data_IF_794042537481
#
_entry.id   IF_794042537481
#
_cell.length_a   1.000
_cell.length_b   1.000
_cell.length_c   1.000
_cell.angle_alpha   90.00
_cell.angle_beta   90.00
_cell.angle_gamma   90.00
#
_symmetry.space_group_name_H-M   'P 1'
#
loop_
_entity.id
_entity.type
_entity.pdbx_description
1 polymer ?
#
# COMPACT_ATOMS: atom_id res chain seq x y z
N UNK A 1 2.32 10.32 -68.44
CA UNK A 1 2.20 9.08 -67.75
C UNK A 1 2.88 9.76 -65.96
N UNK A 2 3.10 10.53 -66.23
CA UNK A 2 3.96 11.42 -64.49
C UNK A 2 2.44 12.38 -64.33
N UNK A 3 1.33 12.85 -65.51
CA UNK A 3 0.83 13.66 -65.34
C UNK A 3 -0.22 13.10 -64.77
N UNK A 4 -0.65 11.85 -64.96
CA UNK A 4 -1.72 10.72 -64.10
C UNK A 4 -1.35 10.25 -63.13
N UNK A 5 -0.29 10.18 -62.56
CA UNK A 5 0.07 9.84 -60.98
C UNK A 5 0.02 10.62 -60.62
N UNK A 6 0.52 12.05 -60.62
CA UNK A 6 0.33 13.43 -60.01
C UNK A 6 -1.10 13.44 -59.49
N UNK A 7 -2.40 12.86 -60.70
CA UNK A 7 -3.57 13.54 -60.33
C UNK A 7 -4.15 12.08 -59.43
N UNK A 8 -3.45 11.04 -59.33
CA UNK A 8 -4.36 10.02 -58.87
C UNK A 8 -3.62 10.23 -57.03
N UNK A 9 -2.14 10.79 -57.27
CA UNK A 9 -1.99 10.80 -55.94
C UNK A 9 -2.56 12.24 -55.45
N UNK A 10 -2.70 13.27 -56.15
CA UNK A 10 -3.72 14.45 -55.37
C UNK A 10 -5.20 14.28 -54.91
N UNK A 11 -5.39 13.28 -55.71
CA UNK A 11 -7.39 12.62 -55.77
C UNK A 11 -7.06 12.11 -54.33
N UNK A 12 -6.09 10.77 -54.40
CA UNK A 12 -5.58 10.03 -52.69
C UNK A 12 -5.61 11.18 -51.71
N UNK A 13 -4.53 12.07 -51.69
CA UNK A 13 -4.29 13.11 -50.39
C UNK A 13 -5.46 13.62 -49.96
N UNK A 14 -6.75 14.34 -51.12
CA UNK A 14 -7.86 14.98 -51.20
C UNK A 14 -9.14 13.75 -49.68
N UNK A 15 -8.36 12.47 -50.82
CA UNK A 15 -10.04 11.61 -50.22
C UNK A 15 -9.19 10.88 -48.46
N UNK A 16 -8.21 11.09 -48.42
CA UNK A 16 -7.60 10.63 -47.27
C UNK A 16 -7.43 11.57 -46.11
N UNK A 17 -7.59 13.26 -46.61
CA UNK A 17 -7.73 14.35 -45.67
C UNK A 17 -9.04 14.60 -45.25
N UNK A 18 -10.03 14.48 -46.24
CA UNK A 18 -11.69 14.48 -46.04
C UNK A 18 -11.72 13.03 -44.92
N UNK A 19 -11.37 11.84 -45.17
CA UNK A 19 -11.43 10.49 -44.34
C UNK A 19 -10.94 10.99 -42.92
N UNK A 20 -9.79 11.40 -43.09
CA UNK A 20 -8.98 11.49 -41.47
C UNK A 20 -9.32 12.46 -40.76
N UNK A 21 -10.69 12.96 -41.14
CA UNK A 21 -11.54 14.45 -40.07
C UNK A 21 -12.14 13.45 -39.38
N UNK A 22 -13.21 12.62 -40.18
CA UNK A 22 -14.23 11.92 -39.88
C UNK A 22 -14.24 10.74 -38.79
N UNK A 23 -12.92 9.95 -39.33
CA UNK A 23 -12.30 8.20 -38.79
C UNK A 23 -12.82 8.24 -37.56
N UNK A 24 -12.09 9.23 -37.13
CA UNK A 24 -12.46 9.12 -35.45
C UNK A 24 -13.99 8.88 -34.85
N UNK A 25 -14.76 9.79 -35.38
CA UNK A 25 -16.17 9.56 -35.09
C UNK A 25 -16.73 8.37 -35.03
N UNK A 26 -16.50 8.18 -36.94
CA UNK A 26 -16.98 6.77 -37.07
C UNK A 26 -16.73 5.31 -36.43
N UNK A 27 -15.58 5.16 -35.90
CA UNK A 27 -15.21 4.49 -34.79
C UNK A 27 -15.79 4.51 -33.54
N UNK A 28 -15.93 5.64 -32.79
CA UNK A 28 -16.61 5.55 -31.85
C UNK A 28 -18.49 5.74 -31.76
N UNK A 29 -18.73 5.02 -32.69
CA UNK A 29 -20.30 5.27 -33.61
C UNK A 29 -20.23 3.84 -33.86
N UNK A 30 -19.22 3.33 -34.53
CA UNK A 30 -19.96 1.79 -35.00
C UNK A 30 -19.22 1.00 -33.53
N UNK A 31 -18.19 1.20 -32.41
CA UNK A 31 -17.50 0.33 -31.72
C UNK A 31 -18.65 0.57 -30.59
N UNK A 32 -19.57 1.79 -30.21
CA UNK A 32 -20.93 2.41 -29.71
C UNK A 32 -22.12 1.02 -29.97
N UNK A 33 -22.10 1.26 -31.39
CA UNK A 33 -23.54 -0.25 -31.76
C UNK A 33 -23.32 -1.30 -31.56
N UNK A 34 -22.09 -1.54 -31.75
CA UNK A 34 -21.68 -2.92 -31.70
C UNK A 34 -21.63 -3.46 -30.22
N UNK A 35 -21.35 -2.49 -29.11
CA UNK A 35 -21.23 -2.86 -27.68
C UNK A 35 -22.86 -3.30 -27.32
N UNK A 36 -23.84 -2.49 -28.15
CA UNK A 36 -24.90 -1.96 -27.99
C UNK A 36 -25.70 -3.42 -28.45
N UNK A 37 -25.23 -3.60 -29.68
CA UNK A 37 -25.61 -5.41 -30.41
C UNK A 37 -25.69 -6.38 -29.32
N UNK A 38 -24.49 -6.25 -29.07
CA UNK A 38 -23.88 -7.11 -28.08
C UNK A 38 -24.21 -7.25 -26.42
N UNK A 39 -24.64 -6.38 -25.71
CA UNK A 39 -25.71 -6.67 -24.56
C UNK A 39 -26.68 -6.74 -25.19
N UNK A 40 -27.51 -6.45 -26.28
CA UNK A 40 -28.61 -7.06 -26.92
C UNK A 40 -28.85 -8.30 -26.49
N UNK A 41 -27.81 -8.75 -27.39
CA UNK A 41 -27.67 -10.47 -27.92
C UNK A 41 -27.55 -11.49 -26.18
N UNK A 42 -27.34 -10.73 -25.28
CA UNK A 42 -27.23 -11.53 -23.88
C UNK A 42 -28.92 -11.16 -23.16
N UNK A 43 -29.53 -10.83 -23.64
CA UNK A 43 -31.01 -10.52 -23.17
C UNK A 43 -31.85 -11.42 -23.98
N UNK A 44 -33.25 -12.26 -23.68
CA UNK A 44 -34.33 -13.28 -23.90
C UNK A 44 -34.74 -12.14 -23.95
N UNK A 45 -35.51 -13.02 -25.40
CA UNK A 45 -36.67 -12.55 -26.56
C UNK A 45 -37.75 -13.69 -25.87
N UNK A 46 -38.64 -12.46 -25.56
CA UNK A 46 -40.15 -12.56 -25.58
C UNK A 46 -40.73 -12.62 -27.12
N UNK A 47 -41.27 -13.58 -27.40
CA UNK A 47 -41.43 -13.91 -28.70
C UNK A 47 -43.05 -12.81 -28.66
N UNK A 48 -44.08 -13.39 -27.75
CA UNK A 48 -45.07 -13.39 -27.36
C UNK A 48 -45.34 -11.62 -27.42
N UNK A 49 -44.66 -10.98 -26.79
CA UNK A 49 -44.86 -9.30 -26.11
C UNK A 49 -43.85 -8.17 -27.13
N UNK A 50 -43.17 -9.40 -27.97
CA UNK A 50 -41.69 -8.83 -28.71
C UNK A 50 -41.14 -7.63 -27.92
N UNK A 51 -40.98 -8.02 -26.78
CA UNK A 51 -40.16 -7.39 -25.85
C UNK A 51 -38.79 -8.22 -25.47
N UNK A 52 -37.90 -7.47 -24.79
CA UNK A 52 -36.50 -7.78 -24.32
C UNK A 52 -36.63 -7.73 -22.85
N UNK A 53 -36.30 -9.13 -22.60
CA UNK A 53 -36.56 -9.18 -20.89
C UNK A 53 -34.71 -9.15 -20.16
N UNK A 54 -34.71 -8.50 -19.33
CA UNK A 54 -32.99 -8.73 -18.67
C UNK A 54 -32.76 -8.61 -17.50
N UNK A 55 -31.89 -9.70 -16.74
CA UNK A 55 -31.88 -9.41 -15.09
C UNK A 55 -30.37 -8.82 -15.42
N UNK A 56 -30.00 -8.02 -14.31
CA UNK A 56 -28.65 -7.19 -14.26
C UNK A 56 -28.70 -6.51 -12.75
N UNK A 57 -27.33 -6.99 -12.78
CA UNK A 57 -26.57 -6.59 -11.27
C UNK A 57 -26.64 -4.84 -11.70
N UNK A 58 -27.31 -4.14 -10.56
CA UNK A 58 -27.18 -2.68 -10.23
C UNK A 58 -26.97 -2.11 -8.58
N UNK A 59 -26.41 -1.26 -8.47
CA UNK A 59 -26.04 -0.57 -7.01
C UNK A 59 -27.64 -0.44 -6.49
N UNK A 60 -27.65 -0.45 -5.28
CA UNK A 60 -29.19 0.08 -4.54
C UNK A 60 -28.89 1.91 -4.63
N UNK A 61 -27.83 2.19 -4.43
CA UNK A 61 -28.24 3.78 -4.48
C UNK A 61 -28.21 4.39 -5.52
N UNK A 62 -27.73 3.83 -6.92
CA UNK A 62 -27.98 4.12 -8.20
C UNK A 62 -29.64 3.77 -8.79
N UNK A 63 -30.49 3.21 -8.15
CA UNK A 63 -31.63 2.69 -9.07
C UNK A 63 -32.69 4.01 -9.52
N UNK A 64 -32.62 5.05 -9.07
CA UNK A 64 -33.42 6.22 -9.30
C UNK A 64 -32.30 6.80 -10.95
N UNK A 65 -31.42 6.68 -10.61
CA UNK A 65 -30.60 7.28 -11.93
C UNK A 65 -30.71 6.28 -13.03
N UNK A 66 -30.99 4.82 -12.77
CA UNK A 66 -31.16 4.03 -14.14
C UNK A 66 -32.42 4.50 -14.34
N UNK A 67 -33.32 4.36 -13.60
CA UNK A 67 -35.28 4.78 -13.77
C UNK A 67 -35.09 6.05 -14.67
N UNK A 68 -34.28 7.04 -14.41
CA UNK A 68 -34.32 8.44 -15.31
C UNK A 68 -33.92 8.26 -16.85
N UNK A 69 -33.00 7.22 -16.43
CA UNK A 69 -32.01 7.25 -18.06
C UNK A 69 -33.41 6.05 -18.79
N UNK A 70 -33.86 5.33 -18.37
CA UNK A 70 -34.71 4.39 -19.17
C UNK A 70 -36.00 5.10 -19.52
N UNK A 71 -36.81 6.22 -18.66
CA UNK A 71 -37.90 6.94 -18.99
C UNK A 71 -37.51 8.04 -20.13
N UNK A 72 -36.27 8.85 -20.00
CA UNK A 72 -35.59 9.53 -20.90
C UNK A 72 -35.57 8.95 -22.04
N UNK A 73 -35.08 7.61 -22.26
CA UNK A 73 -34.69 6.50 -23.53
C UNK A 73 -36.12 6.46 -23.80
N UNK A 74 -37.37 6.40 -23.49
CA UNK A 74 -38.82 5.94 -23.63
C UNK A 74 -39.21 7.10 -24.67
N UNK A 75 -38.70 8.57 -23.78
CA UNK A 75 -39.48 9.92 -24.17
C UNK A 75 -39.16 9.64 -25.46
N UNK A 76 -37.06 10.04 -26.19
CA UNK A 76 -36.61 10.05 -27.45
C UNK A 76 -37.11 9.27 -28.14
N UNK A 77 -36.98 7.50 -27.71
CA UNK A 77 -37.90 6.92 -29.08
C UNK A 77 -39.43 6.77 -29.53
N UNK A 78 -40.30 8.31 -28.54
CA UNK A 78 -41.17 7.86 -29.01
C UNK A 78 -42.72 6.76 -29.17
N UNK A 79 -41.89 6.08 -27.84
CA UNK A 79 -42.61 4.42 -27.73
C UNK A 79 -43.66 4.93 -26.85
N UNK A 80 -44.69 5.00 -26.85
CA UNK A 80 -46.10 4.25 -25.70
C UNK A 80 -45.55 3.40 -24.70
N UNK A 81 -45.10 2.35 -24.43
CA UNK A 81 -44.18 1.01 -23.81
C UNK A 81 -43.23 1.69 -23.07
N UNK A 82 -43.63 2.16 -21.58
CA UNK A 82 -43.32 2.49 -20.51
C UNK A 82 -41.83 1.16 -20.29
N UNK A 83 -40.55 1.87 -20.02
CA UNK A 83 -39.44 0.51 -19.94
C UNK A 83 -39.62 0.80 -18.44
N UNK A 84 -40.11 -0.68 -17.79
CA UNK A 84 -40.29 -1.33 -16.39
C UNK A 84 -39.02 -1.83 -16.09
N UNK A 85 -38.33 -1.35 -15.21
CA UNK A 85 -37.72 -1.96 -13.69
C UNK A 85 -37.77 -2.70 -12.84
N UNK A 86 -37.92 -3.43 -12.13
CA UNK A 86 -38.51 -4.62 -11.21
C UNK A 86 -37.34 -5.23 -10.31
N UNK A 87 -37.14 -4.55 -8.76
CA UNK A 87 -36.03 -5.54 -7.90
C UNK A 87 -37.06 -6.97 -7.87
N UNK A 88 -35.67 -7.90 -8.15
CA UNK A 88 -35.80 -9.07 -7.90
C UNK A 88 -35.31 -9.58 -6.54
N UNK A 89 -35.77 -10.72 -5.74
CA UNK A 89 -35.14 -11.29 -4.59
C UNK A 89 -34.22 -12.41 -5.28
N UNK A 90 -33.15 -12.78 -5.32
CA UNK A 90 -32.19 -13.57 -5.83
C UNK A 90 -31.66 -14.17 -3.95
N UNK A 91 -30.94 -15.67 -4.60
CA UNK A 91 -29.90 -16.04 -3.65
C UNK A 91 -28.75 -16.33 -4.08
N UNK A 92 -28.35 -16.04 -5.18
CA UNK A 92 -27.05 -15.72 -6.09
C UNK A 92 -26.25 -14.85 -5.21
N UNK A 93 -25.18 -15.28 -5.32
CA UNK A 93 -24.08 -14.26 -4.78
C UNK A 93 -23.55 -12.85 -6.00
N UNK A 94 -24.13 -11.52 -5.59
CA UNK A 94 -24.03 -10.17 -6.19
C UNK A 94 -22.39 -10.07 -6.32
N UNK A 95 -21.77 -9.45 -7.69
CA UNK A 95 -21.19 -9.09 -7.74
C UNK A 95 -20.25 -8.06 -6.51
N UNK A 96 -19.12 -7.89 -6.09
CA UNK A 96 -18.47 -6.78 -5.40
C UNK A 96 -18.33 -5.49 -6.32
N UNK A 97 -18.76 -4.43 -5.36
CA UNK A 97 -18.16 -3.37 -6.22
C UNK A 97 -18.18 -2.12 -5.08
N UNK A 98 -16.56 -2.01 -5.20
CA UNK A 98 -15.80 -0.88 -4.64
C UNK A 98 -15.89 0.27 -5.46
N UNK A 99 -16.27 1.58 -4.62
CA UNK A 99 -16.47 2.94 -5.65
C UNK A 99 -14.91 3.68 -5.41
N UNK A 100 -14.30 3.73 -5.96
CA UNK A 100 -12.65 4.06 -6.39
C UNK A 100 -12.80 5.60 -7.03
N UNK A 101 -12.20 6.14 -6.68
CA UNK A 101 -11.05 7.59 -6.99
C UNK A 101 -10.00 7.05 -7.44
N UNK A 102 -9.52 8.44 -8.13
CA UNK A 102 -8.29 8.64 -8.93
C UNK A 102 -6.85 8.21 -8.34
N UNK A 103 -7.31 8.51 -6.98
CA UNK A 103 -6.33 8.44 -5.80
C UNK A 103 -6.01 7.04 -5.50
N UNK A 104 -7.87 6.26 -5.26
CA UNK A 104 -7.47 4.96 -4.54
C UNK A 104 -7.58 3.59 -5.73
N UNK A 105 -8.13 4.07 -6.68
CA UNK A 105 -8.28 3.22 -7.98
C UNK A 105 -6.46 2.14 -7.73
N UNK A 106 -5.62 2.64 -8.01
CA UNK A 106 -4.00 2.22 -8.01
C UNK A 106 -3.86 1.28 -6.44
N UNK A 107 -4.15 1.55 -5.73
CA UNK A 107 -3.84 0.71 -4.45
C UNK A 107 -5.08 -0.31 -4.10
N UNK A 108 -6.53 0.06 -5.01
CA UNK A 108 -7.33 -0.81 -5.36
C UNK A 108 -6.87 -1.57 -6.29
N UNK A 109 -6.36 -1.58 -7.61
CA UNK A 109 -5.96 -2.71 -8.55
C UNK A 109 -4.84 -3.28 -7.47
N UNK A 110 -4.13 -3.41 -6.91
CA UNK A 110 -3.19 -4.42 -5.99
C UNK A 110 -3.42 -5.25 -5.46
N UNK A 111 -4.85 -4.36 -4.38
CA UNK A 111 -5.84 -5.66 -4.04
C UNK A 111 -6.39 -6.83 -4.56
N UNK A 112 -7.28 -6.25 -5.88
CA UNK A 112 -7.83 -7.14 -6.67
C UNK A 112 -7.06 -7.94 -7.62
N UNK A 113 -5.41 -7.83 -7.87
CA UNK A 113 -4.58 -8.93 -8.50
C UNK A 113 -3.96 -9.82 -7.91
N UNK A 114 -4.13 -9.71 -6.15
CA UNK A 114 -4.51 -11.04 -4.76
C UNK A 114 -5.85 -11.68 -5.31
N UNK A 115 -7.09 -11.10 -4.97
CA UNK A 115 -8.28 -11.43 -5.41
C UNK A 115 -9.54 -10.31 -4.78
N UNK A 116 -10.35 -10.55 -5.83
CA UNK A 116 -11.76 -10.43 -5.49
C UNK A 116 -12.15 -10.76 -4.26
N UNK A 117 -12.77 -9.50 -3.35
CA UNK A 117 -13.46 -9.51 -1.82
C UNK A 117 -14.85 -10.33 -2.07
N UNK A 118 -15.06 -11.24 -0.99
CA UNK A 118 -16.37 -11.04 -1.37
C UNK A 118 -18.04 -10.44 -1.33
N UNK A 119 -18.50 -10.50 -1.28
CA UNK A 119 -19.91 -9.67 -0.96
C UNK A 119 -20.07 -9.23 0.08
N UNK A 120 -19.95 -7.85 0.80
CA UNK A 120 -19.87 -7.33 1.78
C UNK A 120 -18.90 -7.28 2.79
N UNK A 121 -17.90 -8.17 2.25
CA UNK A 121 -16.54 -8.23 3.00
C UNK A 121 -15.98 -6.88 3.38
N UNK A 122 -15.37 -6.90 4.42
CA UNK A 122 -14.19 -5.21 4.54
C UNK A 122 -13.34 -5.24 3.70
N UNK A 123 -13.25 -4.31 2.62
CA UNK A 123 -11.96 -4.27 1.96
C UNK A 123 -10.66 -3.61 2.27
N UNK A 124 -10.17 -4.05 2.64
CA UNK A 124 -8.67 -3.35 2.93
C UNK A 124 -7.71 -2.43 1.82
N UNK A 125 -8.28 -2.20 1.18
CA UNK A 125 -7.79 -1.27 0.26
C UNK A 125 -7.63 0.41 1.34
N UNK A 126 -8.62 0.86 2.24
CA UNK A 126 -8.57 2.14 2.99
C UNK A 126 -7.16 1.82 4.03
N UNK A 127 -7.28 0.34 4.43
CA UNK A 127 -5.87 0.52 5.51
C UNK A 127 -4.61 0.34 4.54
N UNK A 128 -4.52 -0.23 3.54
CA UNK A 128 -3.45 -0.64 2.38
C UNK A 128 -2.14 0.74 1.84
N UNK A 129 -3.83 1.67 1.88
CA UNK A 129 -3.47 3.74 1.34
C UNK A 129 -2.23 3.90 2.48
N UNK A 130 -1.93 3.24 4.01
CA UNK A 130 -1.15 3.86 4.47
C UNK A 130 0.09 2.83 5.01
N UNK A 131 -0.79 1.35 5.20
CA UNK A 131 0.22 0.51 6.05
C UNK A 131 1.12 -0.02 4.60
N UNK A 132 0.87 0.08 3.18
CA UNK A 132 1.69 -0.53 2.19
C UNK A 132 2.83 0.39 2.29
N UNK A 133 2.96 1.48 1.97
CA UNK A 133 3.97 2.35 1.89
C UNK A 133 4.31 2.61 2.98
N UNK A 134 3.98 2.59 4.32
CA UNK A 134 4.76 2.69 5.28
C UNK A 134 5.81 1.53 5.82
N UNK A 135 5.12 0.50 5.69
CA UNK A 135 5.68 -0.58 5.96
C UNK A 135 7.05 -0.79 4.59
N UNK A 136 6.83 -0.36 3.56
CA UNK A 136 7.77 -0.30 2.22
C UNK A 136 8.93 0.86 2.79
N UNK A 137 8.92 1.44 3.24
CA UNK A 137 9.83 3.06 3.87
C UNK A 137 10.42 2.47 5.37
N UNK A 138 10.07 1.26 5.96
CA UNK A 138 10.67 0.47 6.99
C UNK A 138 11.64 -0.25 6.36
N UNK A 139 11.56 -0.32 5.22
CA UNK A 139 12.90 -1.81 4.49
C UNK A 139 13.43 -0.80 3.26
N UNK A 140 12.99 0.02 3.19
CA UNK A 140 13.85 1.53 2.23
C UNK A 140 14.07 2.68 2.92
N UNK A 141 14.33 2.66 4.00
CA UNK A 141 14.43 3.51 4.90
C UNK A 141 15.63 4.55 4.75
N UNK A 142 15.89 5.09 3.71
CA UNK A 142 16.70 6.05 3.30
C UNK A 142 16.34 7.50 3.05
N UNK A 143 17.05 8.46 3.84
CA UNK A 143 16.19 9.83 3.71
C UNK A 143 16.66 10.40 2.17
N UNK A 144 18.10 10.34 1.62
CA UNK A 144 18.93 10.72 0.01
C UNK A 144 17.37 9.98 -0.67
N UNK A 145 17.43 8.76 -0.98
CA UNK A 145 17.01 7.72 -2.02
C UNK A 145 15.75 8.15 -1.92
N UNK A 146 14.85 8.53 -0.58
CA UNK A 146 13.48 8.31 -0.80
C UNK A 146 12.94 9.84 -1.37
N UNK A 147 13.94 11.08 -1.17
CA UNK A 147 13.94 12.01 -1.93
C UNK A 147 13.64 11.99 -3.58
N UNK A 148 14.59 11.23 -3.77
CA UNK A 148 14.65 11.33 -5.16
C UNK A 148 13.39 10.25 -6.07
N UNK A 149 12.95 9.75 -4.99
CA UNK A 149 11.46 9.08 -5.01
C UNK A 149 10.71 9.83 -5.64
N UNK A 150 10.20 10.68 -4.05
CA UNK A 150 9.44 11.29 -3.96
C UNK A 150 9.20 12.73 -5.18
N UNK A 151 10.87 13.23 -5.90
CA UNK A 151 10.91 14.04 -6.66
C UNK A 151 10.08 13.50 -8.29
N UNK A 152 10.45 12.45 -8.38
CA UNK A 152 10.00 11.59 -9.36
C UNK A 152 8.60 11.57 -9.44
N UNK A 153 8.06 10.46 -8.49
CA UNK A 153 6.55 10.86 -8.25
C UNK A 153 5.90 11.86 -8.58
N UNK A 154 6.25 13.05 -7.25
CA UNK A 154 5.63 14.40 -7.61
C UNK A 154 6.38 14.64 -9.34
N UNK A 155 6.94 14.80 -10.16
CA UNK A 155 6.89 14.97 -11.35
C UNK A 155 5.82 14.03 -12.25
N UNK A 156 5.69 12.93 -11.98
CA UNK A 156 4.81 12.34 -12.70
C UNK A 156 3.21 12.91 -12.80
N UNK A 157 3.36 13.37 -11.15
CA UNK A 157 1.57 14.27 -10.65
C UNK A 157 1.51 15.10 -11.27
N UNK A 158 2.04 15.97 -11.08
CA UNK A 158 2.53 17.52 -12.07
C UNK A 158 2.29 17.33 -13.58
N UNK A 159 2.60 16.30 -13.83
CA UNK A 159 3.03 16.15 -15.47
C UNK A 159 1.45 15.27 -16.01
N UNK A 160 0.56 15.35 -15.16
CA UNK A 160 -0.46 13.98 -15.33
C UNK A 160 -1.34 14.41 -16.42
N UNK A 161 -1.58 15.36 -16.85
CA UNK A 161 -2.58 16.03 -17.88
C UNK A 161 -1.84 15.71 -19.48
N UNK A 162 -0.33 15.95 -19.23
CA UNK A 162 -0.08 15.59 -20.76
C UNK A 162 0.04 14.03 -21.26
N UNK A 163 0.44 13.40 -19.95
CA UNK A 163 0.49 11.61 -19.88
C UNK A 163 -0.60 10.98 -20.13
N UNK A 164 -1.51 11.28 -19.28
CA UNK A 164 -3.24 10.92 -20.03
C UNK A 164 -3.58 11.31 -21.91
N UNK A 165 -2.65 12.46 -22.04
CA UNK A 165 -3.49 13.09 -23.69
C UNK A 165 -2.35 11.90 -24.52
N UNK A 166 -1.48 11.71 -24.18
CA UNK A 166 -0.10 11.06 -24.96
C UNK A 166 0.11 10.06 -24.11
N UNK A 167 -0.57 8.35 -24.11
CA UNK A 167 -0.22 7.35 -23.46
C UNK A 167 1.21 6.81 -24.02
N UNK A 168 2.31 6.65 -22.90
CA UNK A 168 3.33 6.51 -23.35
C UNK A 168 3.85 4.84 -23.29
N UNK A 169 4.28 4.59 -24.82
CA UNK A 169 4.23 2.84 -25.35
C UNK A 169 4.67 2.25 -24.53
N UNK A 170 5.46 2.72 -23.68
CA UNK A 170 6.41 1.62 -22.85
C UNK A 170 5.80 1.08 -21.49
N UNK A 171 5.23 0.16 -21.56
CA UNK A 171 4.71 -0.69 -20.48
C UNK A 171 5.05 -0.55 -19.03
N UNK A 172 6.09 -0.74 -19.08
CA UNK A 172 7.13 -0.51 -17.48
C UNK A 172 6.60 1.12 -16.81
N UNK A 173 6.37 2.23 -18.03
CA UNK A 173 6.00 3.21 -17.71
C UNK A 173 4.54 3.51 -17.35
N UNK A 174 3.61 3.09 -17.95
CA UNK A 174 2.19 2.95 -18.38
C UNK A 174 2.22 2.34 -16.26
N UNK A 175 2.80 1.21 -16.04
CA UNK A 175 2.51 0.13 -14.88
C UNK A 175 2.98 1.59 -13.84
N UNK A 176 4.11 2.51 -13.97
CA UNK A 176 4.66 3.22 -13.01
C UNK A 176 3.17 4.36 -13.00
N UNK A 177 2.82 5.00 -14.07
CA UNK A 177 2.24 6.02 -13.99
C UNK A 177 0.82 6.02 -13.17
N UNK A 178 0.37 4.41 -13.22
CA UNK A 178 -0.85 4.11 -12.81
C UNK A 178 -0.93 3.81 -11.27
N UNK A 179 0.61 3.62 -10.74
CA UNK A 179 1.01 3.76 -9.64
C UNK A 179 1.70 5.15 -8.83
N UNK A 180 1.39 6.31 -9.71
CA UNK A 180 1.88 7.58 -9.38
C UNK A 180 1.40 7.92 -7.78
N UNK A 181 0.36 7.90 -6.96
CA UNK A 181 0.09 8.01 -5.78
C UNK A 181 1.09 7.10 -4.86
N UNK A 182 1.01 5.92 -5.01
CA UNK A 182 1.49 4.86 -4.39
C UNK A 182 3.12 5.17 -4.37
N UNK A 183 3.20 5.60 -5.39
CA UNK A 183 4.88 5.68 -5.44
C UNK A 183 4.96 7.29 -4.94
N UNK A 184 4.28 8.22 -4.96
CA UNK A 184 4.43 9.41 -4.08
C UNK A 184 4.41 9.21 -2.01
N UNK A 185 3.49 8.18 -2.27
CA UNK A 185 3.32 8.07 -0.41
C UNK A 185 4.46 7.35 0.31
N UNK A 186 4.90 6.31 -0.94
CA UNK A 186 6.49 5.64 -0.24
C UNK A 186 7.56 6.61 -0.59
N UNK A 187 7.79 7.65 -1.15
CA UNK A 187 8.74 8.32 -1.13
C UNK A 187 8.58 9.37 -0.38
N UNK A 188 7.26 9.86 0.25
CA UNK A 188 6.95 10.11 1.50
C UNK A 188 7.17 9.72 3.15
N UNK A 189 7.04 8.23 3.40
CA UNK A 189 7.02 7.53 4.53
C UNK A 189 8.48 7.03 4.44
N UNK A 190 9.37 6.91 3.11
CA UNK A 190 10.78 6.27 3.33
C UNK A 190 11.84 7.86 3.60
N UNK A 191 11.28 8.95 3.46
CA UNK A 191 12.01 10.22 3.91
C UNK A 191 12.30 10.26 5.35
N UNK A 192 10.52 9.64 5.83
CA UNK A 192 10.32 9.81 7.33
C UNK A 192 11.08 8.91 8.25
N UNK A 193 11.38 7.68 7.29
CA UNK A 193 11.86 6.51 7.92
C UNK A 193 13.01 6.68 8.08
N UNK A 194 14.10 6.87 6.50
CA UNK A 194 15.27 7.51 6.57
C UNK A 194 15.57 8.62 7.98
N UNK A 195 14.87 9.53 7.93
CA UNK A 195 14.81 10.56 9.18
C UNK A 195 14.88 9.80 10.61
N UNK A 196 14.23 8.95 10.68
CA UNK A 196 14.10 7.99 11.62
C UNK A 196 15.60 7.07 12.07
N UNK A 197 15.87 6.59 10.89
CA UNK A 197 17.21 5.96 11.33
C UNK A 197 18.66 6.72 11.12
N UNK A 198 18.52 8.05 10.65
CA UNK A 198 19.53 9.10 10.16
C UNK A 198 20.08 8.33 9.48
N UNK A 199 19.74 7.87 8.36
CA UNK A 199 20.80 7.57 7.20
C UNK A 199 20.29 8.22 6.03
N UNK A 200 21.33 9.48 5.52
CA UNK A 200 21.34 9.76 4.41
C UNK A 200 22.41 9.64 3.33
N UNK A 201 22.25 8.69 2.19
CA UNK A 201 23.02 8.34 1.65
C UNK A 201 24.24 7.24 2.58
N UNK A 202 24.10 6.69 3.49
CA UNK A 202 24.71 6.15 4.51
C UNK A 202 25.82 6.95 5.05
N UNK A 203 25.36 8.04 5.19
CA UNK A 203 25.89 9.10 6.16
C UNK A 203 24.43 9.58 7.28
N UNK A 204 25.57 10.12 8.10
CA UNK A 204 24.63 10.23 9.60
C UNK A 204 24.25 11.83 9.37
N UNK A 205 23.03 12.57 9.55
CA UNK A 205 22.98 14.29 10.44
C UNK A 205 22.93 14.19 11.95
N UNK A 206 23.70 15.11 11.95
CA UNK A 206 23.59 16.14 13.55
C UNK A 206 22.99 17.01 13.53
N UNK A 207 22.01 16.66 14.44
CA UNK A 207 20.76 17.93 14.17
C UNK A 207 21.19 18.42 15.80
N UNK A 208 21.11 17.63 16.74
CA UNK A 208 20.62 18.29 17.81
C UNK A 208 22.17 18.22 18.94
N UNK A 209 23.03 17.56 18.14
CA UNK A 209 24.43 16.81 18.90
C UNK A 209 24.48 15.66 19.22
N UNK A 210 25.60 15.25 19.52
CA UNK A 210 25.27 13.66 19.79
C UNK A 210 25.51 13.61 21.27
N UNK A 211 24.57 12.81 21.54
CA UNK A 211 24.39 12.14 23.06
C UNK A 211 25.84 11.89 23.75
N UNK A 212 26.51 10.76 23.10
CA UNK A 212 27.63 10.40 23.39
C UNK A 212 28.78 11.71 23.86
N UNK A 213 29.31 11.63 24.49
CA UNK A 213 30.37 12.58 24.95
C UNK A 213 31.70 11.69 24.90
N UNK A 214 32.73 11.78 24.30
CA UNK A 214 34.04 10.98 24.19
C UNK A 214 35.10 11.45 24.99
N UNK A 215 34.93 13.33 25.42
CA UNK A 215 35.84 14.19 26.22
C UNK A 215 35.78 13.51 27.74
N UNK A 216 34.69 12.98 28.42
CA UNK A 216 34.64 12.01 29.81
C UNK A 216 35.07 11.16 29.76
N UNK A 217 35.66 10.83 29.00
CA UNK A 217 36.65 8.90 29.32
C UNK A 217 37.78 9.05 29.74
N UNK A 218 38.34 10.58 29.47
CA UNK A 218 39.71 11.03 29.72
C UNK A 218 40.86 10.22 29.05
N UNK A 219 40.98 9.60 27.94
CA UNK A 219 42.13 8.81 27.58
C UNK A 219 43.39 9.35 27.90
N UNK A 220 44.44 8.46 28.54
CA UNK A 220 45.76 9.21 28.26
C UNK A 220 46.26 9.29 26.83
N UNK A 221 47.27 10.43 26.65
CA UNK A 221 47.94 10.76 25.27
C UNK A 221 48.44 9.15 25.16
N UNK A 222 49.38 8.61 25.73
CA UNK A 222 49.79 7.07 25.75
C UNK A 222 48.55 6.45 24.56
N UNK A 223 47.37 6.25 25.01
CA UNK A 223 46.45 5.37 24.48
C UNK A 223 45.60 5.95 23.16
N UNK A 224 45.80 7.07 23.34
CA UNK A 224 45.56 7.39 21.95
C UNK A 224 46.23 7.59 20.64
N UNK A 225 47.92 6.99 20.98
CA UNK A 225 49.13 7.04 19.94
C UNK A 225 48.96 5.25 19.64
N UNK A 226 48.75 4.30 20.84
CA UNK A 226 48.81 3.08 20.36
C UNK A 226 47.72 2.33 19.83
N UNK A 227 46.97 3.05 20.57
CA UNK A 227 45.67 2.28 19.80
C UNK A 227 44.61 2.41 19.23
N UNK A 228 44.36 1.62 17.63
CA UNK A 228 43.87 1.72 16.78
C UNK A 228 42.19 2.16 17.28
N UNK A 229 41.75 1.22 17.85
CA UNK A 229 40.45 1.30 18.24
C UNK A 229 40.09 1.47 19.80
N UNK A 230 39.02 2.16 19.74
CA UNK A 230 38.76 2.68 21.65
C UNK A 230 37.46 2.17 21.51
N UNK A 231 37.12 1.95 23.18
CA UNK A 231 35.61 1.33 23.80
C UNK A 231 35.30 2.21 24.28
N UNK A 232 34.24 2.92 24.54
CA UNK A 232 33.33 3.83 24.95
C UNK A 232 32.65 3.38 25.83
N UNK A 233 32.92 3.28 27.53
CA UNK A 233 32.30 2.88 28.59
C UNK A 233 30.90 3.79 28.71
N UNK A 234 29.81 3.08 28.62
CA UNK A 234 28.58 4.16 29.26
C UNK A 234 28.62 4.12 30.75
N UNK A 235 29.44 3.26 31.34
CA UNK A 235 28.31 2.90 32.54
C UNK A 235 29.86 4.06 33.32
N UNK A 236 30.72 5.14 33.19
CA UNK A 236 31.12 6.19 33.21
C UNK A 236 30.41 7.52 33.24
N UNK A 237 30.28 7.94 34.06
CA UNK A 237 29.37 9.22 33.81
C UNK A 237 30.26 10.34 33.16
N UNK A 238 29.26 11.24 32.74
CA UNK A 238 28.77 11.72 31.54
C UNK A 238 29.43 11.29 29.95
N UNK A 239 29.79 9.93 29.75
CA UNK A 239 29.99 9.26 28.57
C UNK A 239 28.92 9.16 27.90
N UNK A 240 28.00 8.90 28.78
CA UNK A 240 26.00 8.69 27.51
C UNK A 240 25.43 9.52 28.55
N UNK A 241 24.99 10.26 28.08
CA UNK A 241 24.11 11.42 28.76
C UNK A 241 22.36 11.10 28.69
N UNK A 242 21.97 10.93 27.86
CA UNK A 242 20.41 11.05 27.47
C UNK A 242 20.16 10.47 25.82
N UNK A 243 19.26 9.79 25.79
CA UNK A 243 18.70 9.26 24.56
C UNK A 243 18.88 10.29 23.48
N UNK A 244 18.90 10.49 22.35
CA UNK A 244 19.06 11.08 21.51
C UNK A 244 17.44 11.54 20.88
N UNK A 245 17.44 12.87 20.97
CA UNK A 245 15.92 13.22 20.72
C UNK A 245 15.09 12.63 20.04
N UNK A 246 15.48 12.70 18.84
CA UNK A 246 14.96 11.88 17.51
C UNK A 246 15.57 11.48 16.03
N UNK A 247 15.09 9.60 16.51
CA UNK A 247 15.72 8.97 15.98
C UNK A 247 17.09 8.01 16.86
N UNK A 248 18.09 7.81 15.28
CA UNK A 248 19.13 6.87 16.21
C UNK A 248 20.69 8.09 16.10
N UNK A 249 21.81 7.90 17.15
CA UNK A 249 22.30 8.89 17.28
C UNK A 249 23.87 9.01 16.49
N UNK A 250 24.13 9.94 15.90
CA UNK A 250 25.26 10.34 14.56
C UNK A 250 26.43 9.14 15.23
N UNK A 251 26.73 9.33 16.23
CA UNK A 251 27.82 8.94 16.85
C UNK A 251 27.85 7.23 16.09
N UNK A 252 26.81 6.83 16.14
CA UNK A 252 26.72 5.09 15.57
C UNK A 252 27.64 4.90 14.14
N UNK A 253 27.46 6.35 13.42
CA UNK A 253 27.95 5.75 12.04
C UNK A 253 28.88 5.58 11.82
N UNK A 254 30.02 6.40 12.99
CA UNK A 254 31.42 6.04 13.08
C UNK A 254 32.04 5.07 14.02
N UNK A 255 30.94 4.40 14.71
CA UNK A 255 31.86 3.18 15.70
C UNK A 255 31.70 2.04 14.44
N UNK A 256 32.49 1.07 15.09
CA UNK A 256 32.88 0.17 14.06
C UNK A 256 31.86 -1.15 14.17
N UNK A 257 30.89 -1.30 16.18
CA UNK A 257 30.01 -2.16 16.31
C UNK A 257 29.06 -1.74 15.90
N UNK A 258 28.60 -1.11 14.83
CA UNK A 258 27.62 -0.07 14.41
C UNK A 258 26.43 -1.09 14.01
N UNK A 259 26.62 -2.22 13.22
CA UNK A 259 25.83 -3.20 12.81
C UNK A 259 25.42 -3.93 14.03
N UNK A 260 25.97 -4.49 15.15
CA UNK A 260 25.51 -5.33 16.18
C UNK A 260 24.10 -4.71 16.82
N UNK A 261 24.71 -3.26 16.72
CA UNK A 261 23.50 -2.83 17.57
C UNK A 261 22.13 -2.15 16.22
N UNK A 262 22.34 -1.71 15.58
CA UNK A 262 21.37 -1.93 14.45
C UNK A 262 20.41 -2.66 14.46
N UNK A 263 21.27 -3.90 13.86
CA UNK A 263 20.41 -5.58 13.77
C UNK A 263 19.75 -5.82 15.08
N UNK A 264 20.21 -5.38 16.52
CA UNK A 264 19.30 -5.75 17.65
C UNK A 264 18.25 -5.09 17.60
N UNK A 265 18.38 -3.73 17.28
CA UNK A 265 17.14 -2.93 17.16
C UNK A 265 16.24 -3.11 15.64
N UNK A 266 16.56 -3.16 15.20
CA UNK A 266 15.99 -3.39 13.60
C UNK A 266 15.21 -4.53 13.40
N UNK A 267 15.66 -5.65 14.16
CA UNK A 267 14.75 -7.42 14.51
C UNK A 267 13.95 -7.35 15.20
N UNK A 268 14.36 -6.26 16.43
CA UNK A 268 13.12 -6.39 17.70
C UNK A 268 11.63 -5.35 17.20
N UNK A 269 12.11 -4.03 16.10
CA UNK A 269 11.18 -3.43 15.77
C UNK A 269 10.25 -3.61 15.11
N UNK A 270 10.91 -4.84 14.14
CA UNK A 270 9.89 -5.45 12.65
C UNK A 270 9.01 -6.81 13.81
N UNK A 271 9.78 -7.23 14.70
CA UNK A 271 8.74 -8.31 15.48
C UNK A 271 7.64 -7.59 15.87
N UNK A 272 7.51 -6.54 16.42
CA UNK A 272 6.56 -5.37 17.04
C UNK A 272 5.78 -5.14 16.25
N UNK A 273 6.18 -4.39 14.89
CA UNK A 273 5.45 -4.19 14.15
C UNK A 273 4.69 -5.03 12.96
N UNK A 274 5.30 -6.19 13.28
CA UNK A 274 4.25 -7.45 12.46
C UNK A 274 3.08 -7.95 13.75
N UNK A 275 3.87 -7.88 14.74
CA UNK A 275 2.49 -8.04 15.68
C UNK A 275 1.13 -7.49 15.47
N UNK A 276 1.46 -5.64 15.64
CA UNK A 276 0.42 -4.85 15.69
C UNK A 276 -0.25 -5.07 14.13
N UNK A 277 0.58 -5.56 12.63
CA UNK A 277 0.21 -5.53 11.90
C UNK A 277 -1.22 -6.77 11.34
N UNK A 278 -0.88 -8.18 12.05
CA UNK A 278 -1.43 -9.12 12.22
C UNK A 278 -2.39 -9.00 12.96
N UNK A 279 -2.42 -8.21 14.33
CA UNK A 279 -3.50 -8.17 15.22
C UNK A 279 -4.78 -7.31 14.77
N UNK A 280 -4.17 -6.50 13.73
CA UNK A 280 -4.83 -5.34 13.51
C UNK A 280 -5.80 -5.97 12.10
N UNK A 281 -5.28 -7.64 11.26
CA UNK A 281 -5.86 -8.12 10.37
C UNK A 281 -6.84 -9.01 11.50
N UNK A 282 -6.79 -9.34 12.27
CA UNK A 282 -7.69 -9.80 13.29
C UNK A 282 -8.69 -8.99 13.75
N UNK A 283 -8.69 -8.22 13.98
CA UNK A 283 -9.90 -6.93 13.86
C UNK A 283 -10.41 -6.54 13.27
N UNK A 284 -9.89 -6.81 11.55
CA UNK A 284 -10.88 -6.94 10.66
C UNK A 284 -11.72 -8.29 10.69
N UNK A 285 -11.50 -9.29 11.04
CA UNK A 285 -12.42 -10.46 10.78
C UNK A 285 -13.12 -10.23 11.79
N UNK A 286 -12.62 -9.69 12.74
CA UNK A 286 -13.92 -9.89 13.97
C UNK A 286 -15.35 -9.21 13.26
N UNK A 287 -14.71 -7.68 12.68
CA UNK A 287 -16.06 -6.69 12.15
C UNK A 287 -16.75 -7.60 10.89
N UNK A 288 -15.67 -8.51 10.38
CA UNK A 288 -16.54 -9.76 9.43
C UNK A 288 -17.61 -10.78 9.81
N UNK A 289 -17.07 -11.59 10.55
CA UNK A 289 -17.77 -12.19 11.70
C UNK A 289 -18.96 -11.78 12.28
N UNK A 290 -19.07 -10.02 12.87
CA UNK A 290 -20.14 -9.96 13.64
C UNK A 290 -21.12 -9.18 12.46
N UNK A 291 -20.74 -8.95 11.26
CA UNK A 291 -21.81 -8.52 10.24
C UNK A 291 -22.21 -9.61 9.78
N UNK A 292 -21.63 -10.47 9.37
CA UNK A 292 -22.38 -11.81 8.57
C UNK A 292 -22.81 -12.80 10.08
N UNK A 293 -22.99 -12.27 11.42
CA UNK A 293 -23.57 -12.53 12.78
C UNK A 293 -22.95 -14.61 12.56
N UNK A 294 -21.98 -14.26 11.99
CA UNK A 294 -21.48 -15.94 12.28
C UNK A 294 -20.88 -15.75 13.80
N UNK A 295 -21.66 -16.68 14.98
CA UNK A 295 -21.43 -16.39 16.00
C UNK A 295 -20.19 -18.03 16.11
N UNK A 296 -20.16 -18.58 15.60
CA UNK A 296 -19.52 -20.01 15.52
C UNK A 296 -18.19 -19.79 15.34
N UNK A 297 -17.66 -19.16 13.86
CA UNK A 297 -16.55 -18.89 13.34
C UNK A 297 -15.74 -17.83 14.42
N UNK A 298 -16.44 -16.55 15.26
CA UNK A 298 -16.19 -15.92 16.17
C UNK A 298 -15.72 -17.07 17.38
N UNK A 299 -16.73 -17.83 17.78
CA UNK A 299 -16.20 -18.21 19.09
C UNK A 299 -14.88 -19.76 18.52
N UNK A 300 -15.03 -19.96 17.88
CA UNK A 300 -14.02 -21.45 17.31
C UNK A 300 -12.93 -21.04 16.78
N UNK A 301 -13.16 -19.82 15.82
CA UNK A 301 -11.40 -19.61 15.08
C UNK A 301 -10.86 -18.46 15.57
N UNK A 302 -11.98 -16.77 15.72
CA UNK A 302 -11.56 -15.78 16.16
C UNK A 302 -10.70 -15.58 17.41
N UNK A 303 -11.13 -16.53 18.69
CA UNK A 303 -11.05 -15.94 19.97
C UNK A 303 -10.02 -17.44 20.13
N UNK A 304 -9.66 -18.48 19.85
CA UNK A 304 -8.54 -19.15 19.55
C UNK A 304 -7.52 -18.46 19.33
N UNK A 305 -7.25 -18.32 17.82
CA UNK A 305 -6.53 -17.45 17.16
C UNK A 305 -6.10 -16.07 17.70
N UNK A 306 -6.64 -15.52 18.19
CA UNK A 306 -6.14 -13.99 18.92
C UNK A 306 -5.28 -14.82 20.13
N UNK A 307 -6.05 -15.58 20.95
CA UNK A 307 -5.59 -16.01 22.55
C UNK A 307 -4.12 -16.92 21.94
N UNK A 308 -3.58 -17.28 21.21
CA UNK A 308 -2.66 -18.05 20.64
C UNK A 308 -1.58 -17.33 20.01
N UNK A 309 -1.67 -15.86 19.63
CA UNK A 309 -1.05 -14.68 18.93
C UNK A 309 -0.46 -14.20 19.85
N UNK A 310 -1.13 -13.94 20.98
CA UNK A 310 -0.97 -12.92 22.20
C UNK A 310 -0.16 -13.55 23.34
N UNK A 311 -0.50 -14.76 23.71
CA UNK A 311 0.34 -15.99 24.13
C UNK A 311 1.71 -15.87 23.70
N UNK A 312 1.67 -15.88 22.64
CA UNK A 312 3.50 -16.11 22.00
C UNK A 312 4.26 -15.24 21.98
N UNK A 313 3.53 -14.20 20.44
CA UNK A 313 4.21 -13.30 20.00
C UNK A 313 4.23 -11.98 20.46
N UNK A 314 2.75 -11.84 21.21
CA UNK A 314 2.10 -11.44 21.97
C UNK A 314 2.95 -10.70 23.40
N UNK A 315 3.34 -11.96 24.21
CA UNK A 315 4.26 -11.62 25.15
C UNK A 315 5.81 -11.42 25.16
N UNK A 316 6.36 -12.53 23.95
CA UNK A 316 7.86 -11.22 23.16
C UNK A 316 7.80 -10.23 23.25
N UNK A 317 7.12 -9.30 22.35
CA UNK A 317 6.92 -8.26 22.55
C UNK A 317 7.04 -7.43 23.45
N UNK A 318 5.91 -7.68 24.92
CA UNK A 318 5.90 -7.20 25.73
C UNK A 318 7.71 -7.29 26.65
N UNK A 319 7.96 -8.62 26.72
CA UNK A 319 9.28 -8.44 27.49
C UNK A 319 10.21 -7.69 26.16
N UNK A 320 10.67 -7.72 25.26
CA UNK A 320 10.89 -6.72 24.51
C UNK A 320 10.98 -5.28 25.16
N UNK A 321 10.05 -4.50 25.25
CA UNK A 321 9.64 -3.56 26.15
C UNK A 321 10.01 -3.14 27.78
N UNK A 322 9.64 -4.42 28.34
CA UNK A 322 10.47 -4.70 29.93
C UNK A 322 11.71 -4.68 29.68
N UNK A 323 12.23 -5.38 28.44
CA UNK A 323 13.79 -5.57 29.02
C UNK A 323 14.93 -3.86 28.60
N UNK A 324 13.72 -3.05 27.43
CA UNK A 324 14.50 -1.88 27.23
C UNK A 324 14.08 -0.81 28.44
N UNK A 325 12.90 -1.29 28.74
CA UNK A 325 12.89 -0.40 30.30
C UNK A 325 13.73 -0.65 31.61
N UNK A 326 13.87 -1.49 32.22
CA UNK A 326 14.41 -2.12 33.09
C UNK A 326 16.11 -1.99 32.88
N UNK A 327 16.79 -3.02 32.27
CA UNK A 327 18.08 -3.05 32.14
C UNK A 327 19.06 -1.95 31.68
N UNK A 328 19.71 -0.87 32.55
CA UNK A 328 20.23 -0.21 32.70
C UNK A 328 22.21 -0.61 32.18
N UNK A 329 22.50 0.05 31.64
CA UNK A 329 24.16 -0.49 31.40
C UNK A 329 24.97 -1.06 32.92
N UNK A 330 24.59 -0.07 34.11
CA UNK A 330 24.85 -0.73 35.87
C UNK A 330 24.73 -2.65 35.59
N UNK A 331 23.66 -3.21 34.78
CA UNK A 331 23.62 -4.56 35.38
C UNK A 331 23.69 -5.49 33.51
N UNK A 332 24.37 -4.90 33.06
CA UNK A 332 24.89 -5.14 32.10
C UNK A 332 25.22 -6.50 31.52
N UNK A 333 25.80 -6.83 32.57
CA UNK A 333 26.46 -8.17 32.36
C UNK A 333 25.14 -9.57 32.87
N UNK A 334 24.52 -9.19 33.58
CA UNK A 334 23.12 -9.99 33.88
C UNK A 334 21.86 -9.68 32.85
N UNK A 335 21.81 -9.51 31.97
CA UNK A 335 21.30 -9.10 31.02
C UNK A 335 20.58 -10.45 30.28
N UNK A 336 19.33 -10.67 30.28
CA UNK A 336 19.21 -12.30 30.05
C UNK A 336 18.58 -11.89 28.19
N UNK A 337 19.12 -13.42 27.60
CA UNK A 337 19.32 -13.65 26.22
C UNK A 337 17.01 -13.82 26.13
N UNK A 338 16.37 -12.48 25.16
CA UNK A 338 14.94 -12.67 24.67
C UNK A 338 15.02 -13.94 24.26
N UNK A 339 15.85 -14.66 23.24
CA UNK A 339 15.69 -16.30 22.36
C UNK A 339 15.78 -17.15 23.26
N UNK A 340 16.83 -17.58 24.39
CA UNK A 340 16.80 -18.13 24.83
C UNK A 340 15.47 -18.51 25.88
N UNK A 341 14.84 -17.05 26.64
CA UNK A 341 13.82 -16.92 27.27
C UNK A 341 12.93 -17.86 26.60
N UNK A 342 12.36 -17.30 25.26
CA UNK A 342 11.56 -17.92 24.57
C UNK A 342 11.69 -19.57 24.36
N UNK A 343 12.75 -19.91 23.85
CA UNK A 343 12.91 -21.27 23.77
C UNK A 343 12.69 -22.19 24.94
N UNK A 344 13.46 -22.05 26.11
CA UNK A 344 12.67 -22.30 27.34
C UNK A 344 11.61 -22.33 27.66
N UNK A 345 10.63 -20.99 27.50
CA UNK A 345 9.48 -21.29 27.64
C UNK A 345 8.64 -22.66 26.70
N UNK A 346 9.22 -23.02 25.51
CA UNK A 346 8.36 -24.48 24.80
C UNK A 346 9.15 -25.74 25.24
N UNK A 347 10.14 -25.68 25.66
CA UNK A 347 11.10 -26.54 26.08
C UNK A 347 11.13 -26.79 27.67
N UNK A 348 10.26 -26.30 28.27
CA UNK A 348 9.97 -26.16 29.71
C UNK A 348 11.29 -26.75 30.71
N UNK A 349 12.25 -26.14 29.86
CA UNK A 349 13.87 -26.49 30.94
C UNK A 349 13.68 -24.74 31.97
N UNK A 350 13.80 -25.00 33.15
CA UNK A 350 14.26 -24.12 33.63
C UNK A 350 15.92 -23.89 33.81
N UNK A 351 16.44 -22.75 33.17
CA UNK A 351 17.71 -22.80 33.32
C UNK A 351 18.44 -22.14 35.11
N UNK A 352 18.91 -22.71 35.34
CA UNK A 352 19.02 -22.25 36.66
C UNK A 352 20.14 -21.44 36.89
#
# INVERSE_FOLDING_TARGET
>A
MQAVLNQTEDHRKLVLSQVAVDIRVWFIKVRKIKAIYHTLNLFNVNIAEKCLIAECWCPVVDIDRIQLALRRGTELSGSSVPSIMQQMQTKENPPTYNQTDKFTSGFQAIIDAFGVSNYREVNPAPFTIITFPFLFAVMFGDMGHGLLMFLFALYLVLSERKFLAKKPENEIFEMMFDGRYLILLMGIFSMYTGFLYNECFSRSINIFGTAWNVSAMNYSNQTLYTTTTLTLDPNKYGVFRDPYPYGIDPIWQSATNKITVQNSYKMKNAVIMGLFQMVFGLVLALYNHRYNKDNLALFCEWIPQLLFLMALIGYLCILIFYKWAYWSVAQSNAAPSLLIGLINMFMFTKTI
#
